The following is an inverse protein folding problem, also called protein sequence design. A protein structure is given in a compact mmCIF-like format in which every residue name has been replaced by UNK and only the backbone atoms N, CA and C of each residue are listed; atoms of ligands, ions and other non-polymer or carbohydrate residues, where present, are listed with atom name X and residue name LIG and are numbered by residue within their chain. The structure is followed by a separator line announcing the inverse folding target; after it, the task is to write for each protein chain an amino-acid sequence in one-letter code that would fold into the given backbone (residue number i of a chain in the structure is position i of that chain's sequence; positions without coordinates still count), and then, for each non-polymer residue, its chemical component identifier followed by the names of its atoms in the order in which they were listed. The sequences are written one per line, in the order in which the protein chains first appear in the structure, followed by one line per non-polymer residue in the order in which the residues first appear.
data_IF_619656310921
#
_entry.id   IF_619656310921
#
_cell.length_a   1.000
_cell.length_b   1.000
_cell.length_c   1.000
_cell.angle_alpha   90.00
_cell.angle_beta   90.00
_cell.angle_gamma   90.00
#
_symmetry.space_group_name_H-M   'P 1'
#
loop_
_entity.id
_entity.type
_entity.pdbx_description
1 polymer ?
#
# COMPACT_ATOMS: atom_id res chain seq x y z
N UNK A 1 16.98 -0.33 -9.55
CA UNK A 1 17.51 -1.13 -8.25
C UNK A 1 16.29 -2.68 -8.19
N UNK A 2 16.89 -3.89 -8.30
CA UNK A 2 15.45 -5.01 -8.22
C UNK A 2 14.76 -5.19 -6.90
N UNK A 3 13.65 -4.86 -7.44
CA UNK A 3 12.52 -4.84 -6.15
C UNK A 3 11.61 -5.37 -6.02
N UNK A 4 11.83 -6.65 -5.46
CA UNK A 4 10.33 -7.43 -4.53
C UNK A 4 9.75 -7.24 -4.19
N UNK A 5 8.79 -6.81 -4.51
CA UNK A 5 7.19 -6.14 -3.95
C UNK A 5 6.30 -6.81 -2.81
N UNK A 6 6.54 -8.51 -2.99
CA UNK A 6 5.75 -9.10 -1.75
C UNK A 6 6.91 -8.89 -0.68
N UNK A 7 6.13 -9.71 0.47
CA UNK A 7 6.57 -9.78 1.88
C UNK A 7 7.67 -11.16 1.46
N UNK A 8 9.12 -10.67 1.84
CA UNK A 8 10.37 -11.89 1.71
C UNK A 8 9.81 -12.87 2.59
N UNK A 9 10.29 -13.91 2.37
CA UNK A 9 10.12 -15.15 3.60
C UNK A 9 11.45 -14.75 4.48
N UNK A 10 11.02 -15.31 6.44
CA UNK A 10 11.84 -14.63 7.38
C UNK A 10 13.11 -15.67 7.10
N UNK A 11 14.24 -15.48 7.10
CA UNK A 11 15.90 -15.88 7.27
C UNK A 11 16.50 -16.31 6.35
N UNK A 12 17.09 -17.66 5.88
CA UNK A 12 18.09 -17.89 5.14
C UNK A 12 17.55 -18.50 4.18
N UNK A 13 16.03 -19.09 3.82
CA UNK A 13 15.60 -19.93 3.30
C UNK A 13 15.61 -19.78 1.79
N UNK A 14 15.58 -20.62 0.97
CA UNK A 14 15.93 -20.50 -0.79
C UNK A 14 14.04 -20.81 -1.09
N UNK A 15 13.58 -19.67 -1.81
CA UNK A 15 11.71 -19.80 -1.42
C UNK A 15 12.01 -21.17 -2.57
N UNK A 16 10.96 -21.87 -2.79
CA UNK A 16 10.59 -22.87 -3.53
C UNK A 16 9.45 -22.75 -3.98
N UNK A 17 8.67 -23.92 -5.45
CA UNK A 17 7.63 -23.64 -5.98
C UNK A 17 6.33 -24.15 -5.06
N UNK A 18 5.37 -23.65 -5.05
CA UNK A 18 4.31 -24.35 -4.58
C UNK A 18 4.10 -25.95 -4.77
N UNK A 19 3.58 -26.98 -4.23
CA UNK A 19 3.26 -28.28 -4.41
C UNK A 19 2.51 -28.52 -5.61
N UNK A 20 1.32 -27.28 -5.14
CA UNK A 20 0.09 -27.19 -6.49
C UNK A 20 0.68 -26.44 -7.73
N UNK A 21 2.13 -26.03 -7.83
CA UNK A 21 2.10 -24.80 -9.36
C UNK A 21 1.44 -25.49 -10.55
N UNK A 22 1.93 -26.73 -10.87
CA UNK A 22 1.33 -27.25 -12.25
C UNK A 22 -0.30 -27.60 -12.32
N UNK A 23 -1.21 -27.20 -11.25
CA UNK A 23 -2.35 -27.05 -10.99
C UNK A 23 -2.83 -25.59 -11.58
N UNK A 24 -2.30 -24.07 -11.76
CA UNK A 24 -2.40 -22.82 -11.75
C UNK A 24 -2.60 -22.49 -13.52
N UNK A 25 -3.02 -21.62 -13.34
CA UNK A 25 -3.51 -20.94 -14.97
C UNK A 25 -1.67 -20.74 -15.71
N UNK A 26 -1.78 -20.61 -16.75
CA UNK A 26 -0.27 -20.07 -17.29
C UNK A 26 -0.22 -18.84 -16.45
N UNK A 27 -0.79 -17.70 -16.93
CA UNK A 27 -0.47 -16.67 -16.43
C UNK A 27 0.00 -16.63 -14.53
N UNK A 28 -0.53 -17.60 -13.90
CA UNK A 28 -0.52 -17.69 -12.40
C UNK A 28 0.75 -18.45 -12.36
N UNK A 29 0.69 -19.20 -13.00
CA UNK A 29 2.31 -19.84 -12.76
C UNK A 29 3.57 -19.01 -13.16
N UNK A 30 3.00 -18.17 -14.61
CA UNK A 30 4.41 -17.12 -14.78
C UNK A 30 4.51 -16.17 -13.40
N UNK A 31 3.22 -15.54 -13.00
CA UNK A 31 3.23 -14.69 -11.82
C UNK A 31 4.06 -15.10 -10.62
N UNK A 32 3.92 -16.67 -10.53
CA UNK A 32 4.48 -17.50 -9.17
C UNK A 32 6.14 -17.38 -9.73
N UNK A 33 6.45 -17.26 -11.20
CA UNK A 33 8.00 -17.54 -10.99
C UNK A 33 8.30 -16.43 -11.15
N UNK A 34 8.27 -15.25 -11.64
CA UNK A 34 8.64 -13.56 -11.63
C UNK A 34 8.91 -13.20 -10.28
N UNK A 35 7.87 -13.27 -9.38
CA UNK A 35 8.19 -13.34 -7.73
C UNK A 35 8.83 -14.24 -6.89
N UNK A 36 9.27 -15.51 -7.35
CA UNK A 36 10.28 -16.38 -7.02
C UNK A 36 11.67 -15.88 -7.47
N UNK A 37 11.70 -15.74 -8.75
CA UNK A 37 13.02 -14.69 -9.28
C UNK A 37 13.22 -13.79 -8.61
N UNK A 38 12.35 -12.91 -8.35
CA UNK A 38 12.86 -11.22 -7.29
C UNK A 38 12.91 -12.18 -6.31
N UNK A 39 12.38 -12.72 -5.30
CA UNK A 39 12.78 -13.10 -4.14
C UNK A 39 14.36 -13.58 -3.94
N UNK A 40 14.20 -14.36 -4.75
CA UNK A 40 16.16 -15.18 -4.74
C UNK A 40 17.23 -14.04 -5.12
N UNK A 41 17.04 -13.06 -5.73
CA UNK A 41 17.65 -12.17 -6.40
C UNK A 41 17.99 -11.22 -5.25
N UNK A 42 16.68 -10.95 -4.85
CA UNK A 42 16.84 -9.94 -3.48
C UNK A 42 17.54 -10.87 -2.34
N UNK A 43 17.29 -12.17 -1.69
CA UNK A 43 18.22 -12.68 -0.81
C UNK A 43 19.63 -12.79 -1.12
N UNK A 44 19.58 -13.19 -2.31
CA UNK A 44 21.36 -13.44 -2.69
C UNK A 44 21.92 -11.54 -2.75
N UNK A 45 21.09 -10.34 -3.40
CA UNK A 45 21.46 -9.69 -2.73
C UNK A 45 21.94 -9.26 -1.35
N UNK A 46 20.89 -9.60 -0.49
CA UNK A 46 21.46 -9.09 1.10
C UNK A 46 22.43 -10.14 1.85
N UNK A 47 22.58 -11.48 1.42
CA UNK A 47 23.69 -11.99 1.15
C UNK A 47 24.76 -11.52 1.07
N UNK A 48 25.16 -10.94 -0.37
CA UNK A 48 26.18 -10.33 -0.82
C UNK A 48 26.80 -9.16 0.05
N UNK A 49 25.83 -8.07 0.11
CA UNK A 49 25.73 -6.97 1.13
C UNK A 49 25.70 -7.53 2.38
N UNK A 50 25.63 -8.12 2.99
CA UNK A 50 25.74 -8.80 4.55
C UNK A 50 27.49 -9.52 4.72
N UNK A 51 27.98 -10.11 3.30
CA UNK A 51 29.19 -10.44 3.64
C UNK A 51 30.03 -9.53 3.17
N UNK A 52 29.98 -8.79 2.22
CA UNK A 52 30.98 -7.36 1.55
C UNK A 52 30.67 -6.32 2.27
N UNK A 53 29.88 -5.61 2.50
CA UNK A 53 29.68 -4.64 3.32
C UNK A 53 28.78 -4.90 4.58
N UNK A 54 29.46 -4.97 5.79
CA UNK A 54 28.94 -5.55 6.88
C UNK A 54 28.34 -4.13 7.58
N UNK A 55 29.02 -2.76 7.50
CA UNK A 55 28.84 -1.99 8.03
C UNK A 55 27.67 -1.28 7.51
N UNK A 56 27.46 -1.29 6.23
CA UNK A 56 26.39 -0.88 5.76
C UNK A 56 24.88 -2.07 5.68
N UNK A 57 25.09 -3.44 5.89
CA UNK A 57 24.49 -4.44 6.46
C UNK A 57 23.59 -4.03 7.84
N UNK A 58 24.18 -3.62 8.94
CA UNK A 58 23.99 -3.23 10.15
C UNK A 58 23.27 -2.23 10.22
N UNK A 59 23.39 -1.03 9.53
CA UNK A 59 22.67 0.32 9.21
C UNK A 59 21.43 -0.12 8.86
N UNK A 60 21.08 -0.45 7.53
CA UNK A 60 20.20 -1.24 6.81
C UNK A 60 19.03 -1.78 7.65
N UNK A 61 19.54 -2.85 9.22
CA UNK A 61 18.84 -3.24 9.89
C UNK A 61 18.37 -2.37 10.77
N UNK A 62 18.74 -1.91 11.08
CA UNK A 62 18.64 -0.82 11.89
C UNK A 62 16.90 0.11 12.19
N UNK A 63 16.37 -0.39 13.09
CA UNK A 63 14.46 -0.25 13.40
C UNK A 63 13.95 0.69 12.45
N UNK A 64 14.79 2.38 12.89
CA UNK A 64 15.19 3.38 12.31
C UNK A 64 15.31 3.70 10.92
N UNK A 65 16.25 2.99 10.34
CA UNK A 65 16.50 3.11 8.96
C UNK A 65 15.18 3.47 7.71
N UNK A 66 14.13 2.44 8.01
CA UNK A 66 12.74 2.76 7.20
C UNK A 66 12.42 3.81 7.96
N UNK A 67 12.39 4.82 8.85
CA UNK A 67 11.20 5.75 8.85
C UNK A 67 12.18 6.60 8.19
N UNK A 68 13.47 6.88 8.15
CA UNK A 68 14.16 7.59 7.53
C UNK A 68 13.98 7.94 6.00
N UNK A 69 14.23 7.12 5.60
CA UNK A 69 14.50 6.51 4.36
C UNK A 69 13.08 6.90 3.46
N UNK A 70 11.62 6.39 4.13
CA UNK A 70 10.20 6.56 3.85
C UNK A 70 10.14 7.76 2.85
N UNK A 71 10.00 8.78 3.82
CA UNK A 71 9.73 10.58 3.12
C UNK A 71 10.62 10.59 2.30
N UNK A 72 11.96 10.27 2.03
CA UNK A 72 12.80 10.45 1.06
C UNK A 72 12.50 9.70 -0.41
N UNK A 73 12.09 8.48 -0.03
CA UNK A 73 11.67 7.91 -1.57
C UNK A 73 10.00 8.20 -1.87
N UNK A 74 9.18 8.36 -0.77
CA UNK A 74 7.94 9.07 -1.62
C UNK A 74 7.65 10.73 -2.06
N UNK A 75 8.83 11.29 -2.02
CA UNK A 75 8.71 12.77 -2.36
C UNK A 75 8.96 12.62 -3.81
N UNK A 76 9.70 11.20 -4.31
CA UNK A 76 10.20 11.51 -5.88
C UNK A 76 8.84 10.75 -6.56
N UNK A 77 7.82 10.67 -6.00
CA UNK A 77 6.37 10.05 -6.38
C UNK A 77 5.77 10.96 -5.89
N UNK A 78 5.59 11.68 -5.12
CA UNK A 78 4.22 11.81 -4.39
C UNK A 78 2.99 12.94 -5.20
N UNK A 79 3.59 13.16 -6.60
CA UNK A 79 2.85 14.43 -7.26
C UNK A 79 2.03 13.29 -7.83
N UNK A 80 2.89 12.62 -8.27
CA UNK A 80 2.45 12.22 -9.71
C UNK A 80 1.40 10.67 -8.89
N UNK A 81 1.58 10.04 -7.89
CA UNK A 81 1.03 9.01 -8.20
C UNK A 81 -0.49 9.58 -6.71
N UNK A 82 -0.56 10.85 -6.43
CA UNK A 82 -1.07 10.46 -5.41
C UNK A 82 -0.96 10.57 -4.19
N UNK A 83 0.42 10.04 -4.02
CA UNK A 83 0.69 9.26 -2.41
C UNK A 83 0.82 10.96 -1.76
N UNK A 84 0.22 11.27 -1.06
CA UNK A 84 0.36 12.72 -0.18
C UNK A 84 0.01 12.08 0.92
N UNK A 85 -0.94 11.22 1.41
CA UNK A 85 -1.37 10.68 2.46
C UNK A 85 -0.31 10.19 2.74
N UNK A 86 0.36 8.86 2.45
CA UNK A 86 1.72 8.29 2.91
C UNK A 86 2.70 9.20 3.00
N UNK A 87 2.67 10.36 2.20
CA UNK A 87 4.04 11.05 2.39
C UNK A 87 4.06 11.89 3.87
N UNK A 88 2.55 12.26 4.38
CA UNK A 88 2.31 12.93 5.76
C UNK A 88 2.39 11.91 6.71
N UNK A 89 1.89 10.45 5.92
CA UNK A 89 2.46 9.84 7.29
C UNK A 89 3.45 9.52 7.78
N UNK A 90 5.00 9.12 6.86
CA UNK A 90 5.80 9.01 7.00
C UNK A 90 6.34 10.17 7.63
N UNK A 91 6.15 11.09 7.02
CA UNK A 91 6.73 12.69 8.10
C UNK A 91 6.33 12.99 9.27
N UNK A 92 4.48 12.39 9.94
CA UNK A 92 4.28 12.05 11.35
C UNK A 92 4.97 11.04 11.80
N UNK A 93 5.20 9.44 11.54
CA UNK A 93 6.10 9.09 11.64
C UNK A 93 7.91 9.75 12.11
N UNK A 94 8.21 9.80 11.32
CA UNK A 94 9.57 10.90 11.48
C UNK A 94 9.60 11.89 12.65
N UNK A 95 8.75 12.50 13.16
CA UNK A 95 8.76 13.50 13.74
C UNK A 95 8.63 12.96 15.21
N UNK A 96 7.08 11.98 15.08
CA UNK A 96 7.34 11.03 16.37
C UNK A 96 8.44 10.63 16.90
N UNK A 97 9.48 10.01 15.83
CA UNK A 97 10.50 8.81 16.41
C UNK A 97 11.67 10.03 16.66
N UNK A 98 11.77 11.93 16.25
CA UNK A 98 13.26 11.87 16.14
C UNK A 98 13.85 12.40 17.47
N UNK A 99 13.60 12.13 18.46
CA UNK A 99 14.69 11.63 19.31
C UNK A 99 15.41 10.49 19.54
N UNK A 100 14.47 9.50 19.14
CA UNK A 100 14.81 7.81 19.34
C UNK A 100 15.89 7.82 17.73
N UNK A 101 15.30 8.59 16.47
CA UNK A 101 16.62 8.82 15.57
C UNK A 101 17.64 9.11 16.00
N UNK A 102 17.85 10.79 16.36
CA UNK A 102 18.79 11.46 16.64
C UNK A 102 19.00 11.56 18.26
N UNK A 103 19.25 10.61 19.32
CA UNK A 103 19.80 10.94 20.31
C UNK A 103 20.69 11.70 20.56
N UNK A 104 21.33 12.20 19.86
CA UNK A 104 22.75 12.85 20.20
C UNK A 104 22.64 14.72 19.63
N UNK A 105 21.63 14.55 18.85
CA UNK A 105 21.61 16.39 18.68
C UNK A 105 20.06 16.82 19.23
N UNK A 106 20.77 17.88 20.08
CA UNK A 106 19.90 18.63 21.00
C UNK A 106 18.77 19.67 20.26
N UNK A 107 18.46 19.38 18.81
CA UNK A 107 17.87 20.78 18.00
C UNK A 107 16.24 19.69 18.01
N UNK A 108 15.40 20.49 18.24
CA UNK A 108 14.13 20.15 17.96
C UNK A 108 13.72 19.52 17.01
N UNK A 109 13.01 18.66 16.49
CA UNK A 109 12.08 18.88 15.32
C UNK A 109 11.78 19.47 14.50
N UNK A 110 12.01 20.38 12.93
CA UNK A 110 11.58 21.27 12.23
C UNK A 110 10.16 21.00 11.81
N UNK A 111 9.86 19.89 11.72
CA UNK A 111 8.40 19.82 11.40
C UNK A 111 7.49 18.98 12.50
N UNK A 112 6.32 19.75 13.13
CA UNK A 112 5.86 19.58 14.30
C UNK A 112 4.35 19.72 13.44
N UNK A 113 3.37 18.58 14.07
CA UNK A 113 2.25 17.86 13.68
C UNK A 113 1.63 18.54 15.06
N UNK A 114 0.58 19.38 15.09
CA UNK A 114 -0.72 19.67 15.85
C UNK A 114 -1.72 18.37 16.05
N UNK A 115 -2.34 18.44 17.55
CA UNK A 115 -2.66 17.02 17.60
C UNK A 115 -3.55 17.18 16.64
N UNK A 116 -4.54 18.22 16.40
CA UNK A 116 -5.77 18.60 14.82
C UNK A 116 -4.93 17.63 13.45
N UNK A 117 -4.27 18.23 13.36
CA UNK A 117 -3.31 17.70 11.99
C UNK A 117 -3.44 15.83 12.11
N UNK A 118 -3.17 15.39 13.32
CA UNK A 118 -2.66 13.89 13.48
C UNK A 118 -4.23 13.85 13.44
N UNK A 119 -5.50 13.90 14.57
CA UNK A 119 -6.21 13.45 14.32
C UNK A 119 -7.23 13.55 13.33
N UNK A 120 -6.90 14.67 12.48
CA UNK A 120 -7.37 14.81 11.05
C UNK A 120 -6.65 13.44 10.19
N UNK A 121 -5.88 13.28 10.12
CA UNK A 121 -4.82 12.07 9.72
C UNK A 121 -5.60 10.65 9.42
N UNK A 122 -5.90 10.69 11.17
CA UNK A 122 -5.98 9.60 11.36
C UNK A 122 -7.46 9.20 10.77
N UNK A 123 -8.61 10.20 10.73
CA UNK A 123 -9.95 10.07 10.46
C UNK A 123 -10.26 9.62 8.80
N UNK A 124 -9.20 10.21 8.07
CA UNK A 124 -8.61 10.08 6.87
C UNK A 124 -8.11 8.73 6.37
N UNK A 125 -6.95 8.25 7.48
CA UNK A 125 -6.73 6.46 7.77
C UNK A 125 -7.84 5.73 7.68
N UNK A 126 -9.04 6.06 8.59
CA UNK A 126 -9.95 5.23 8.72
C UNK A 126 -11.54 5.20 7.16
N UNK A 127 -11.23 6.16 6.70
CA UNK A 127 -11.60 6.19 5.88
C UNK A 127 -11.08 5.24 5.05
N UNK A 128 -9.93 5.89 4.43
CA UNK A 128 -9.18 4.83 3.32
C UNK A 128 -9.23 3.16 3.49
N UNK A 129 -9.16 2.97 4.90
CA UNK A 129 -9.24 1.55 5.24
C UNK A 129 -10.64 0.87 5.31
N UNK A 130 -11.83 1.52 5.48
CA UNK A 130 -12.88 1.68 5.23
C UNK A 130 -13.07 1.08 3.49
N UNK A 131 -12.99 1.86 3.09
CA UNK A 131 -13.01 1.73 1.58
C UNK A 131 -12.44 0.71 0.72
N UNK A 132 -10.62 0.90 1.53
CA UNK A 132 -10.09 -0.85 1.06
C UNK A 132 -10.94 -1.82 1.00
N UNK A 133 -11.17 -2.37 2.40
CA UNK A 133 -11.79 -3.04 2.74
C UNK A 133 -13.31 -3.65 2.13
N UNK A 134 -14.15 -2.14 1.76
CA UNK A 134 -15.40 -2.78 0.66
C UNK A 134 -14.67 -3.02 -0.54
N UNK A 135 -13.97 -2.40 -0.92
CA UNK A 135 -13.49 -2.85 -2.39
C UNK A 135 -12.91 -4.37 -2.64
N UNK A 136 -12.05 -4.38 -1.43
CA UNK A 136 -11.67 -6.32 -1.22
C UNK A 136 -12.39 -7.19 -1.15
N UNK A 137 -13.79 -6.82 -0.10
CA UNK A 137 -15.27 -7.62 -0.23
C UNK A 137 -15.64 -7.52 -1.66
N UNK A 138 -15.92 -6.23 -2.17
CA UNK A 138 -16.95 -6.23 -3.84
C UNK A 138 -15.40 -7.56 -4.61
N UNK A 139 -14.28 -7.66 -5.16
CA UNK A 139 -13.47 -7.83 -5.54
C UNK A 139 -13.99 -9.67 -5.35
N UNK A 140 -13.82 -9.96 -3.91
CA UNK A 140 -13.86 -11.82 -3.30
C UNK A 140 -15.48 -12.49 -3.65
N UNK A 141 -16.28 -10.99 -3.86
CA UNK A 141 -17.71 -11.53 -3.89
C UNK A 141 -17.85 -11.94 -5.25
N UNK A 142 -16.88 -11.48 -6.04
CA UNK A 142 -17.24 -11.28 -7.85
C UNK A 142 -17.96 -10.20 -8.21
N UNK A 143 -18.22 -9.17 -7.31
CA UNK A 143 -19.20 -7.94 -7.47
C UNK A 143 -18.66 -7.26 -8.82
N UNK A 144 -17.25 -7.20 -9.20
CA UNK A 144 -16.35 -6.31 -9.92
C UNK A 144 -15.46 -7.28 -10.11
N UNK A 145 -15.15 -7.81 -11.68
CA UNK A 145 -14.29 -8.32 -11.84
C UNK A 145 -12.64 -7.94 -11.50
N UNK A 146 -11.51 -9.01 -11.38
CA UNK A 146 -10.40 -8.80 -10.95
C UNK A 146 -9.32 -7.91 -11.85
N UNK A 147 -9.96 -8.29 -12.80
CA UNK A 147 -9.31 -7.24 -14.19
C UNK A 147 -10.04 -5.67 -14.60
N UNK A 148 -10.35 -5.00 -13.56
CA UNK A 148 -11.19 -4.01 -13.86
C UNK A 148 -12.03 -4.17 -15.40
N UNK A 149 -12.31 -5.29 -15.89
CA UNK A 149 -12.55 -5.52 -17.65
C UNK A 149 -13.79 -6.71 -17.30
N UNK A 150 -15.00 -5.97 -18.07
CA UNK A 150 -16.63 -6.99 -17.85
C UNK A 150 -16.49 -6.96 -19.69
N UNK A 151 -17.45 -8.37 -19.40
CA UNK A 151 -17.47 -8.73 -20.70
C UNK A 151 -18.78 -7.98 -21.60
N UNK A 152 -18.89 -7.39 -22.64
CA UNK A 152 -19.88 -6.75 -22.95
C UNK A 152 -21.45 -7.17 -22.40
N UNK A 153 -21.67 -8.58 -22.70
CA UNK A 153 -22.88 -9.04 -22.20
C UNK A 153 -22.75 -9.20 -20.79
N UNK A 154 -22.06 -8.71 -19.59
CA UNK A 154 -21.95 -8.69 -18.20
C UNK A 154 -22.26 -6.98 -18.07
N UNK A 155 -21.96 -6.06 -19.16
CA UNK A 155 -21.62 -4.76 -18.30
C UNK A 155 -22.75 -4.37 -17.73
N UNK A 156 -23.88 -4.33 -18.18
CA UNK A 156 -25.15 -3.92 -17.62
C UNK A 156 -24.90 -4.23 -16.37
N UNK A 157 -25.46 -5.34 -15.81
CA UNK A 157 -25.56 -5.92 -14.45
C UNK A 157 -24.23 -6.01 -13.88
N UNK A 158 -22.94 -5.18 -14.53
CA UNK A 158 -21.65 -4.59 -13.60
C UNK A 158 -22.11 -3.40 -13.11
N UNK A 159 -22.85 -2.86 -14.23
CA UNK A 159 -23.32 -1.44 -14.00
C UNK A 159 -24.23 -1.10 -12.71
N UNK A 160 -25.64 -2.04 -12.74
CA UNK A 160 -26.20 -2.51 -11.74
C UNK A 160 -25.73 -2.43 -10.21
N UNK A 161 -24.88 -3.35 -10.37
CA UNK A 161 -24.13 -3.98 -8.76
C UNK A 161 -23.01 -2.72 -8.79
N UNK A 162 -22.69 -1.85 -9.24
CA UNK A 162 -21.57 -0.93 -8.61
C UNK A 162 -22.48 0.32 -8.40
N UNK A 163 -23.94 0.68 -8.90
CA UNK A 163 -24.79 1.55 -8.39
C UNK A 163 -25.44 1.43 -6.88
N UNK A 164 -25.78 -0.29 -6.98
CA UNK A 164 -26.42 -0.52 -5.33
C UNK A 164 -24.89 -0.76 -4.35
N UNK A 165 -23.86 -0.69 -4.97
CA UNK A 165 -22.79 -0.83 -3.75
C UNK A 165 -22.23 0.41 -3.77
N UNK A 166 -22.55 1.34 -4.68
CA UNK A 166 -22.55 2.73 -3.97
C UNK A 166 -23.47 3.24 -3.16
N UNK A 167 -24.60 2.90 -3.18
CA UNK A 167 -25.94 3.57 -2.25
C UNK A 167 -25.80 2.94 -0.96
N UNK A 168 -25.66 1.54 -0.97
CA UNK A 168 -25.21 0.90 0.49
C UNK A 168 -23.78 1.94 1.25
N UNK A 169 -23.01 2.28 0.38
CA UNK A 169 -22.05 2.86 0.84
C UNK A 169 -22.11 4.42 1.22
N UNK A 170 -22.50 5.18 0.83
CA UNK A 170 -23.30 6.37 0.31
C UNK A 170 -24.55 6.11 1.63
N UNK A 171 -25.28 5.32 1.79
CA UNK A 171 -25.65 4.91 3.24
C UNK A 171 -25.48 4.28 4.28
N UNK A 172 -24.63 4.27 4.70
CA UNK A 172 -23.09 3.87 5.75
C UNK A 172 -22.91 5.09 6.58
N UNK A 173 -23.29 6.29 5.75
CA UNK A 173 -22.43 8.22 6.53
C UNK A 173 -23.58 8.01 7.43
N UNK A 174 -22.89 8.79 8.56
CA UNK A 174 -23.87 9.38 9.18
C UNK A 174 -24.07 10.88 9.73
N UNK A 175 -23.90 11.44 8.88
CA UNK A 175 -24.28 12.81 8.58
C UNK A 175 -24.17 13.28 7.13
N UNK A 176 -24.40 14.45 6.70
CA UNK A 176 -24.33 15.37 5.60
C UNK A 176 -23.06 15.24 4.97
N UNK A 177 -22.01 15.40 6.08
CA UNK A 177 -20.73 15.88 5.41
C UNK A 177 -19.99 14.34 4.84
N UNK A 178 -20.47 13.67 5.79
CA UNK A 178 -19.47 12.14 5.35
C UNK A 178 -20.59 11.27 4.69
N UNK A 179 -21.93 11.61 3.78
CA UNK A 179 -22.45 11.07 2.57
C UNK A 179 -22.19 11.85 1.47
N UNK A 180 -21.16 13.19 1.50
CA UNK A 180 -20.63 13.58 0.33
C UNK A 180 -19.25 13.34 0.34
N UNK A 181 -18.50 13.03 1.38
CA UNK A 181 -17.18 12.38 1.15
C UNK A 181 -17.64 11.33 0.80
N UNK A 182 -18.06 10.12 1.01
CA UNK A 182 -18.36 9.16 0.51
C UNK A 182 -19.01 8.91 -1.19
N UNK A 183 -19.66 9.80 -1.33
CA UNK A 183 -19.92 10.41 -2.92
C UNK A 183 -18.51 10.51 -3.65
N UNK A 184 -17.86 11.40 -3.28
CA UNK A 184 -16.38 11.94 -4.05
C UNK A 184 -15.66 10.98 -4.04
N UNK A 185 -15.56 9.48 -2.84
CA UNK A 185 -14.46 9.10 -2.73
C UNK A 185 -14.74 7.32 -3.50
N UNK A 186 -16.07 7.06 -4.13
CA UNK A 186 -16.22 6.19 -4.90
C UNK A 186 -15.22 6.03 -6.32
N UNK A 187 -15.06 5.29 -6.27
CA UNK A 187 -14.07 5.11 -7.76
C UNK A 187 -14.57 5.09 -8.70
N UNK A 188 -15.36 4.31 -9.22
CA UNK A 188 -16.48 4.56 -10.49
C UNK A 188 -17.49 5.74 -10.34
N UNK A 189 -16.87 7.19 -10.54
CA UNK A 189 -17.71 8.44 -11.27
C UNK A 189 -17.86 7.89 -12.23
N UNK A 190 -19.36 8.51 -12.95
CA UNK A 190 -19.94 8.36 -14.08
C UNK A 190 -19.24 9.95 -14.16
N UNK A 191 -18.04 9.80 -15.81
CA UNK A 191 -17.72 11.35 -16.14
C UNK A 191 -18.55 11.77 -16.86
N UNK A 192 -18.69 13.14 -16.77
CA UNK A 192 -19.82 13.61 -17.35
C UNK A 192 -18.77 14.03 -18.90
N UNK A 193 -19.69 13.14 -19.85
CA UNK A 193 -18.70 12.70 -21.34
C UNK A 193 -18.72 13.62 -22.02
#
# INVERSE_FOLDING_TARGET
MFKHTQPIQKGWVIPERPENFNSFSQDEEKRIDDDLESEIMHKYYAAQVCKRAPRHWAVIHQPMVPIIRKPVWLVSGVWENKDLFFLRQSLISLAMHWKEIFPDIQLPCLIEFTGKDIESHCKEEENMDGIGQMLALSRDQGVLPVDDMVEPKDYEAACENSRKFKDIFIGLAKDEAERDLYTKLWPYQESEG
#
